data_IF_064419445022
#
_entry.id   IF_064419445022
#
_cell.length_a   1.000
_cell.length_b   1.000
_cell.length_c   1.000
_cell.angle_alpha   90.00
_cell.angle_beta   90.00
_cell.angle_gamma   90.00
#
_symmetry.space_group_name_H-M   'P 1'
#
loop_
_entity.id
_entity.type
_entity.pdbx_description
1 polymer ?
#
# COMPACT_ATOMS: atom_id res chain seq x y z
N UNK A 1 50.16 51.76 35.91
CA UNK A 1 49.16 50.08 35.39
C UNK A 1 47.96 50.59 35.10
N UNK A 2 48.05 50.88 33.40
CA UNK A 2 46.92 50.63 32.92
C UNK A 2 47.04 49.78 31.76
N UNK A 3 45.83 48.49 32.84
CA UNK A 3 45.54 47.13 32.30
C UNK A 3 43.87 47.42 31.79
N UNK A 4 44.32 47.52 30.61
CA UNK A 4 43.03 47.66 29.57
C UNK A 4 41.81 46.17 29.86
N UNK A 5 40.45 46.55 29.73
CA UNK A 5 39.78 45.39 29.26
C UNK A 5 40.02 44.91 28.21
N UNK A 6 40.51 43.59 28.26
CA UNK A 6 40.17 42.41 26.87
C UNK A 6 39.13 41.38 26.86
N UNK A 7 38.78 42.04 25.82
CA UNK A 7 36.96 40.84 25.35
C UNK A 7 37.58 39.83 24.75
N UNK A 8 36.59 38.90 25.24
CA UNK A 8 36.43 37.30 24.69
C UNK A 8 36.98 36.73 23.12
N UNK A 9 37.94 35.93 23.20
CA UNK A 9 37.54 35.14 21.91
C UNK A 9 37.85 33.34 22.66
N UNK A 10 36.61 32.84 22.25
CA UNK A 10 36.21 31.24 22.61
C UNK A 10 37.03 30.55 21.32
N UNK A 11 38.43 29.82 21.95
CA UNK A 11 39.15 28.91 21.08
C UNK A 11 37.89 27.85 20.91
N UNK A 12 37.24 28.01 19.83
CA UNK A 12 36.90 27.13 19.37
C UNK A 12 37.69 26.68 18.17
N UNK A 13 38.56 25.92 18.72
CA UNK A 13 39.35 25.43 17.68
C UNK A 13 38.23 24.69 16.17
N UNK A 14 38.29 25.18 15.41
CA UNK A 14 37.41 25.17 13.82
C UNK A 14 38.40 23.83 12.80
N UNK A 15 39.13 23.14 13.42
CA UNK A 15 40.10 22.29 12.05
C UNK A 15 39.25 21.55 12.09
N UNK A 16 38.46 20.74 10.63
CA UNK A 16 38.82 19.84 9.64
C UNK A 16 39.26 18.77 9.77
N UNK A 17 37.98 17.65 10.31
CA UNK A 17 37.84 16.64 9.34
C UNK A 17 36.31 16.35 8.78
N UNK A 18 36.26 17.06 7.82
CA UNK A 18 35.11 16.29 6.75
C UNK A 18 34.99 14.81 6.91
N UNK A 19 34.47 14.11 7.87
CA UNK A 19 34.06 12.64 7.82
C UNK A 19 32.52 13.67 7.72
N UNK A 20 31.95 13.12 6.57
CA UNK A 20 30.27 13.20 6.34
C UNK A 20 29.78 12.70 7.51
N UNK A 21 29.12 12.95 8.27
CA UNK A 21 27.96 11.96 9.30
C UNK A 21 27.41 10.95 8.33
N UNK A 22 28.34 9.81 8.14
CA UNK A 22 27.59 8.38 7.98
C UNK A 22 26.25 8.43 8.62
N UNK A 23 25.03 8.94 7.71
CA UNK A 23 23.88 8.66 8.29
C UNK A 23 23.79 7.16 9.39
N UNK A 24 24.19 7.48 10.59
CA UNK A 24 24.11 6.36 11.00
C UNK A 24 22.57 5.74 10.74
N UNK A 25 22.38 4.84 10.81
CA UNK A 25 20.93 4.04 10.22
C UNK A 25 20.42 4.07 11.69
N UNK A 26 19.20 4.55 11.95
CA UNK A 26 18.64 5.04 13.38
C UNK A 26 18.60 3.71 13.80
N UNK A 27 18.30 2.20 13.33
CA UNK A 27 18.35 1.31 13.66
C UNK A 27 19.88 0.23 13.21
N UNK A 28 20.96 0.25 14.22
CA UNK A 28 22.09 -0.18 13.87
C UNK A 28 21.57 -2.06 14.74
N UNK A 29 23.02 -2.93 14.47
CA UNK A 29 22.63 -4.14 14.48
C UNK A 29 22.65 -4.61 16.25
N UNK A 30 23.14 -3.80 17.01
CA UNK A 30 22.87 -3.89 18.43
C UNK A 30 21.30 -3.28 18.79
N UNK A 31 21.12 -2.13 18.36
CA UNK A 31 19.97 -1.49 18.41
C UNK A 31 18.33 -2.74 17.81
N UNK A 32 18.58 -2.94 16.63
CA UNK A 32 17.80 -4.25 16.31
C UNK A 32 17.99 -5.16 17.49
N UNK A 33 19.20 -6.06 17.64
CA UNK A 33 19.27 -7.07 18.80
C UNK A 33 18.48 -6.76 19.70
N UNK A 34 18.76 -5.77 20.53
CA UNK A 34 18.53 -5.02 21.73
C UNK A 34 16.43 -5.26 21.65
N UNK A 35 16.13 -4.66 20.79
CA UNK A 35 15.10 -4.70 20.46
C UNK A 35 13.94 -6.04 20.87
N UNK A 36 14.59 -6.83 19.73
CA UNK A 36 14.02 -8.52 19.79
C UNK A 36 14.62 -9.13 21.72
N UNK A 37 15.48 -8.76 21.91
CA UNK A 37 15.79 -9.73 23.20
C UNK A 37 14.51 -8.86 23.91
N UNK A 38 14.29 -7.66 24.42
CA UNK A 38 13.72 -7.05 24.98
C UNK A 38 11.69 -7.17 25.05
N UNK A 39 11.75 -7.62 23.62
CA UNK A 39 10.71 -8.03 23.17
C UNK A 39 10.39 -9.24 23.33
N UNK A 40 10.81 -10.37 23.32
CA UNK A 40 10.87 -11.95 23.11
C UNK A 40 10.98 -12.76 24.21
N UNK A 41 12.26 -12.06 24.99
CA UNK A 41 12.83 -13.13 25.78
C UNK A 41 13.16 -12.21 27.48
N UNK A 42 12.57 -10.67 27.61
CA UNK A 42 12.70 -10.54 28.63
C UNK A 42 10.83 -10.43 29.40
N UNK A 43 10.98 -9.76 30.32
CA UNK A 43 9.76 -9.48 31.10
C UNK A 43 8.68 -8.38 30.64
N UNK A 44 9.28 -7.66 29.70
CA UNK A 44 8.25 -7.09 28.47
C UNK A 44 7.12 -7.97 28.03
N UNK A 45 8.01 -9.40 27.33
CA UNK A 45 7.45 -10.22 26.44
C UNK A 45 6.31 -10.24 26.72
N UNK A 46 5.42 -10.43 27.69
CA UNK A 46 4.21 -11.14 28.90
C UNK A 46 2.83 -10.17 28.17
N UNK A 47 3.62 -9.16 28.28
CA UNK A 47 2.45 -7.64 28.49
C UNK A 47 1.90 -7.80 26.84
N UNK A 48 3.12 -7.87 25.66
CA UNK A 48 2.72 -7.89 24.13
C UNK A 48 1.68 -9.35 23.87
N UNK A 49 1.67 -10.18 24.83
CA UNK A 49 0.52 -11.67 23.57
C UNK A 49 -0.89 -10.76 25.10
N UNK A 50 -0.87 -9.48 25.57
CA UNK A 50 -2.34 -9.48 26.25
C UNK A 50 -3.09 -8.81 25.46
N UNK A 51 -4.63 -9.65 25.49
CA UNK A 51 -5.57 -8.67 24.88
C UNK A 51 -6.18 -7.84 25.00
N UNK A 52 -5.90 -6.90 26.12
CA UNK A 52 -6.16 -5.48 26.32
C UNK A 52 -4.53 -4.71 25.79
N UNK A 53 -5.45 -3.42 24.78
CA UNK A 53 -4.66 -2.50 24.29
C UNK A 53 -3.89 -1.65 25.07
N UNK A 54 -4.28 -1.47 26.02
CA UNK A 54 -3.72 -0.68 27.03
C UNK A 54 -2.72 -1.36 27.27
N UNK A 55 -2.08 -2.63 27.72
CA UNK A 55 -1.11 -2.92 28.32
C UNK A 55 0.04 -3.21 27.20
N UNK A 56 -0.43 -3.44 25.71
CA UNK A 56 0.31 -3.27 24.51
C UNK A 56 1.07 -1.70 24.34
N UNK A 57 -0.25 -0.73 24.59
CA UNK A 57 0.38 0.56 24.69
C UNK A 57 1.68 1.22 25.58
N UNK A 58 1.26 0.23 27.07
CA UNK A 58 2.53 0.03 27.97
C UNK A 58 3.51 -0.54 28.12
N UNK A 59 3.28 -1.41 26.90
CA UNK A 59 4.60 -2.35 26.73
C UNK A 59 5.57 -1.61 25.69
N UNK A 60 5.07 -0.93 24.62
CA UNK A 60 5.80 -0.17 23.73
C UNK A 60 6.13 1.34 24.51
N UNK A 61 5.99 1.65 25.43
CA UNK A 61 6.63 2.99 26.21
C UNK A 61 8.08 2.40 27.22
N UNK A 62 7.37 1.13 27.65
CA UNK A 62 8.40 0.72 28.69
C UNK A 62 9.57 -0.15 27.22
N UNK A 63 9.01 -0.49 26.62
CA UNK A 63 10.31 -1.17 25.68
C UNK A 63 11.49 0.22 24.91
N UNK A 64 10.71 1.49 24.56
CA UNK A 64 11.40 2.38 24.20
C UNK A 64 12.06 2.86 25.31
N UNK A 65 11.66 2.49 26.68
CA UNK A 65 12.21 3.37 27.77
C UNK A 65 14.05 2.21 28.09
N UNK A 66 13.60 0.89 27.93
CA UNK A 66 14.91 0.18 28.04
C UNK A 66 15.46 -0.24 27.10
N UNK A 67 15.06 -0.11 25.73
CA UNK A 67 15.98 -0.43 24.83
C UNK A 67 16.60 1.44 24.62
N UNK A 68 16.42 2.06 25.01
CA UNK A 68 17.22 3.60 25.27
C UNK A 68 18.31 3.40 26.03
N UNK A 69 17.97 2.77 27.59
CA UNK A 69 18.68 2.66 28.09
C UNK A 69 19.63 1.53 27.93
N UNK A 70 19.69 0.37 26.89
CA UNK A 70 20.31 -0.59 26.84
C UNK A 70 21.50 0.14 25.70
N UNK A 71 21.12 0.32 24.65
CA UNK A 71 22.25 1.01 23.49
C UNK A 71 22.21 2.49 23.78
N UNK A 72 22.06 3.15 25.07
CA UNK A 72 22.77 4.48 24.82
C UNK A 72 22.11 5.64 23.99
N UNK A 73 20.56 5.59 23.49
CA UNK A 73 20.65 6.47 22.35
C UNK A 73 18.87 6.44 22.41
N UNK A 74 18.23 7.83 22.05
CA UNK A 74 16.73 7.57 22.86
C UNK A 74 15.98 7.09 21.41
N UNK A 75 15.50 6.37 21.60
CA UNK A 75 14.14 5.99 21.04
C UNK A 75 12.61 6.65 21.70
N UNK A 76 11.78 7.23 20.38
CA UNK A 76 10.45 7.61 20.51
C UNK A 76 9.85 6.00 20.46
N UNK A 77 8.47 5.76 20.92
CA UNK A 77 7.62 4.82 21.17
C UNK A 77 7.17 4.42 19.88
N UNK A 78 6.54 5.61 18.63
CA UNK A 78 6.22 5.53 18.19
C UNK A 78 7.46 4.67 16.55
N UNK A 79 8.91 5.02 16.88
CA UNK A 79 9.99 4.42 16.11
C UNK A 79 10.18 2.93 16.23
N UNK A 80 9.65 2.55 18.18
CA UNK A 80 9.91 1.26 18.64
C UNK A 80 8.56 0.59 17.53
N UNK A 81 7.77 0.68 17.85
CA UNK A 81 6.10 0.29 17.49
C UNK A 81 6.45 -0.02 15.85
N UNK A 82 6.75 1.31 15.02
CA UNK A 82 7.06 0.93 13.37
C UNK A 82 8.36 -0.26 13.39
N UNK A 83 9.24 -0.01 13.85
CA UNK A 83 10.11 -1.19 13.42
C UNK A 83 9.72 -2.48 14.29
N UNK A 84 9.03 -2.61 15.16
CA UNK A 84 8.46 -3.98 15.70
C UNK A 84 7.23 -4.29 14.47
N UNK A 85 6.51 -3.63 14.05
CA UNK A 85 5.85 -3.62 12.95
C UNK A 85 5.88 -3.91 11.42
N UNK A 86 7.52 -3.72 11.34
CA UNK A 86 7.50 -3.99 9.82
C UNK A 86 8.25 -5.15 9.65
N UNK A 87 8.84 -6.18 10.56
CA UNK A 87 8.67 -7.37 10.28
C UNK A 87 7.08 -8.09 10.60
N UNK A 88 6.21 -7.33 10.23
CA UNK A 88 4.79 -8.25 10.54
C UNK A 88 3.94 -7.82 9.15
N UNK A 89 4.81 -6.75 8.48
CA UNK A 89 3.77 -5.98 7.12
C UNK A 89 5.41 -6.37 6.05
N UNK A 90 5.66 -7.12 4.90
CA UNK A 90 6.69 -6.75 4.04
C UNK A 90 6.07 -5.04 3.06
N UNK A 91 6.96 -4.47 2.71
CA UNK A 91 6.74 -3.10 2.17
C UNK A 91 6.22 -3.13 1.45
N UNK A 92 4.61 -3.14 0.67
CA UNK A 92 4.81 -2.50 -0.76
C UNK A 92 3.34 -1.76 -0.52
N UNK A 93 3.38 -0.15 -0.19
CA UNK A 93 2.34 0.69 -0.79
C UNK A 93 1.92 0.49 -1.54
N UNK A 94 1.11 -0.71 -2.46
CA UNK A 94 -0.03 -0.85 -3.26
C UNK A 94 -0.83 0.08 -3.27
N UNK A 95 -0.44 1.69 -4.07
CA UNK A 95 -1.92 1.82 -4.09
C UNK A 95 -2.52 1.27 -5.45
N UNK A 96 -2.10 0.25 -6.05
CA UNK A 96 -2.54 -0.60 -6.87
C UNK A 96 -3.53 -1.65 -6.00
N UNK A 97 -3.68 -1.73 -4.44
CA UNK A 97 -4.51 -2.67 -3.88
C UNK A 97 -5.89 -2.17 -4.21
N UNK A 98 -6.00 -1.13 -3.30
CA UNK A 98 -7.54 0.00 -3.26
C UNK A 98 -7.77 0.16 -4.66
N UNK A 99 -6.82 0.15 -5.69
CA UNK A 99 -6.91 0.60 -6.82
C UNK A 99 -7.52 -0.54 -7.67
N UNK A 100 -6.92 -1.55 -7.66
CA UNK A 100 -7.71 -3.27 -8.09
C UNK A 100 -9.04 -3.70 -7.34
N UNK A 101 -9.06 -3.10 -5.82
CA UNK A 101 -10.85 -3.12 -5.52
C UNK A 101 -11.58 -2.32 -6.07
N UNK A 102 -11.23 -0.99 -6.37
CA UNK A 102 -12.27 -0.10 -6.57
C UNK A 102 -12.37 -0.58 -8.67
N UNK A 103 -11.26 -1.06 -9.18
CA UNK A 103 -11.85 -1.48 -10.81
C UNK A 103 -12.42 -2.56 -10.78
N UNK A 104 -12.52 -3.75 -9.50
CA UNK A 104 -13.15 -5.19 -9.34
C UNK A 104 -14.63 -4.57 -9.36
N UNK A 105 -14.72 -3.56 -8.12
CA UNK A 105 -16.30 -3.47 -7.68
C UNK A 105 -16.72 -1.94 -9.05
N UNK A 106 -16.43 -1.62 -9.60
CA UNK A 106 -16.58 -0.84 -10.82
C UNK A 106 -16.89 -2.22 -12.04
N UNK A 107 -16.31 -2.63 -12.11
CA UNK A 107 -16.58 -3.90 -13.33
C UNK A 107 -17.97 -4.94 -12.55
N UNK A 108 -17.86 -5.38 -11.74
CA UNK A 108 -19.11 -5.79 -10.54
C UNK A 108 -20.46 -4.71 -10.52
N UNK A 109 -20.27 -3.93 -10.32
CA UNK A 109 -21.20 -2.74 -10.60
C UNK A 109 -21.96 -2.19 -12.08
N UNK A 110 -20.76 -2.63 -12.83
CA UNK A 110 -21.50 -2.03 -14.31
C UNK A 110 -22.08 -3.71 -14.90
N UNK A 111 -21.37 -5.01 -14.74
CA UNK A 111 -21.95 -5.94 -15.32
C UNK A 111 -23.71 -6.19 -14.44
N UNK A 112 -23.75 -5.62 -13.46
CA UNK A 112 -25.19 -5.67 -12.46
C UNK A 112 -26.26 -4.79 -13.60
N UNK A 113 -25.83 -3.50 -13.71
CA UNK A 113 -26.60 -2.35 -14.78
C UNK A 113 -26.93 -3.22 -15.72
N UNK A 114 -25.81 -3.87 -16.74
CA UNK A 114 -25.91 -4.60 -17.70
C UNK A 114 -27.02 -5.70 -17.69
N UNK A 115 -27.13 -5.87 -16.57
CA UNK A 115 -28.01 -7.52 -16.47
C UNK A 115 -29.44 -7.28 -16.14
N UNK A 116 -29.42 -5.98 -15.33
CA UNK A 116 -30.99 -5.11 -15.15
C UNK A 116 -31.23 -4.85 -16.22
N UNK A 117 -30.45 -4.07 -17.41
CA UNK A 117 -31.10 -3.59 -18.58
C UNK A 117 -31.24 -4.50 -19.50
N UNK A 118 -30.61 -5.59 -20.00
CA UNK A 118 -31.00 -6.97 -20.23
C UNK A 118 -32.61 -7.72 -20.19
N UNK A 119 -32.50 -7.79 -18.55
CA UNK A 119 -33.59 -8.16 -18.30
C UNK A 119 -34.98 -7.55 -18.35
N UNK A 120 -34.54 -5.58 -18.04
CA UNK A 120 -35.79 -4.94 -18.37
C UNK A 120 -35.77 -4.70 -19.52
N UNK A 121 -35.10 -4.97 -20.48
CA UNK A 121 -35.09 -5.00 -22.28
C UNK A 121 -36.60 -6.23 -22.56
N UNK A 122 -37.92 -5.35 -22.48
CA UNK A 122 -38.69 -6.04 -23.31
C UNK A 122 -38.27 -6.56 -24.49
N UNK A 123 -38.68 -7.62 -24.63
CA UNK A 123 -38.41 -8.47 -25.85
C UNK A 123 -37.89 -7.32 -27.11
N UNK A 124 -37.00 -6.98 -27.21
CA UNK A 124 -36.56 -5.88 -29.13
C UNK A 124 -37.32 -6.85 -29.55
N UNK A 125 -37.94 -6.17 -30.79
CA UNK A 125 -39.20 -6.80 -31.96
C UNK A 125 -37.60 -7.63 -33.06
N UNK A 126 -37.85 -8.61 -32.45
CA UNK A 126 -37.27 -10.15 -32.79
C UNK A 126 -37.58 -9.98 -34.05
N UNK A 127 -36.64 -9.71 -35.51
CA UNK A 127 -37.51 -10.10 -37.03
C UNK A 127 -38.16 -11.32 -36.79
N UNK A 128 -39.56 -11.45 -36.67
CA UNK A 128 -40.35 -12.48 -36.87
C UNK A 128 -39.84 -13.21 -38.35
N UNK A 129 -40.03 -14.46 -38.24
CA UNK A 129 -39.08 -14.75 -39.06
C UNK A 129 -40.67 -14.83 -40.02
N UNK A 130 -40.74 -14.55 -41.23
CA UNK A 130 -41.70 -15.22 -42.00
C UNK A 130 -42.46 -16.56 -41.66
N UNK A 131 -43.51 -16.69 -41.84
CA UNK A 131 -43.81 -17.81 -41.52
C UNK A 131 -43.64 -18.64 -43.00
N UNK A 132 -43.07 -19.48 -42.62
CA UNK A 132 -42.05 -20.28 -44.03
C UNK A 132 -40.42 -20.34 -43.99
N UNK A 133 -39.80 -19.87 -43.07
CA UNK A 133 -38.43 -19.51 -42.95
C UNK A 133 -37.87 -21.04 -42.89
N UNK A 134 -37.00 -21.98 -43.25
CA UNK A 134 -36.43 -22.82 -43.12
C UNK A 134 -35.38 -22.53 -42.20
N UNK A 135 -34.54 -23.37 -41.50
CA UNK A 135 -33.39 -23.96 -40.59
C UNK A 135 -32.38 -23.12 -41.57
N UNK A 136 -32.32 -23.33 -42.82
CA UNK A 136 -31.21 -22.95 -43.26
C UNK A 136 -31.20 -21.67 -43.84
N UNK A 137 -32.47 -20.88 -44.24
CA UNK A 137 -32.35 -19.52 -43.77
C UNK A 137 -32.37 -18.78 -42.78
N UNK A 138 -32.65 -19.56 -41.32
CA UNK A 138 -31.89 -19.29 -40.49
C UNK A 138 -30.30 -19.08 -39.94
N UNK A 139 -29.59 -20.10 -40.64
CA UNK A 139 -28.12 -20.53 -40.34
C UNK A 139 -27.47 -19.11 -41.51
N UNK A 140 -28.37 -18.72 -42.28
CA UNK A 140 -27.71 -17.85 -43.39
C UNK A 140 -27.55 -16.93 -42.76
N UNK A 141 -28.97 -16.41 -41.93
CA UNK A 141 -28.88 -14.88 -42.13
C UNK A 141 -28.19 -14.67 -40.76
N UNK A 142 -27.72 -16.08 -39.83
CA UNK A 142 -26.73 -15.55 -38.51
C UNK A 142 -25.72 -15.41 -39.34
N UNK A 143 -25.18 -15.79 -40.38
CA UNK A 143 -23.63 -16.07 -41.14
C UNK A 143 -24.15 -14.57 -41.71
N UNK A 144 -24.81 -14.45 -42.62
CA UNK A 144 -24.78 -12.92 -43.23
C UNK A 144 -24.45 -11.88 -41.96
N UNK A 145 -25.15 -11.56 -40.63
CA UNK A 145 -25.01 -10.79 -39.80
C UNK A 145 -23.36 -10.46 -39.20
N UNK A 146 -23.05 -11.78 -38.88
CA UNK A 146 -21.95 -12.15 -38.39
C UNK A 146 -20.57 -11.41 -39.45
N UNK A 147 -21.03 -11.63 -40.88
CA UNK A 147 -20.05 -10.98 -42.27
C UNK A 147 -20.58 -9.37 -42.09
N UNK A 148 -21.91 -8.99 -41.97
CA UNK A 148 -21.96 -7.60 -42.29
C UNK A 148 -21.04 -6.76 -40.93
N UNK A 149 -21.04 -7.57 -39.62
CA UNK A 149 -20.69 -6.75 -38.79
C UNK A 149 -19.04 -6.84 -38.53
N UNK A 150 -18.37 -7.95 -39.56
CA UNK A 150 -17.45 -8.20 -39.29
C UNK A 150 -16.68 -6.46 -40.64
N UNK A 151 -17.10 -5.98 -41.47
CA UNK A 151 -17.19 -5.54 -43.17
C UNK A 151 -17.44 -3.89 -41.85
N UNK A 152 -18.15 -4.17 -41.09
CA UNK A 152 -18.29 -2.91 -40.38
C UNK A 152 -17.26 -2.11 -39.80
N UNK A 153 -16.65 -3.35 -38.82
CA UNK A 153 -15.65 -3.33 -37.95
C UNK A 153 -14.31 -3.01 -39.03
N UNK A 154 -13.95 -3.87 -39.66
CA UNK A 154 -13.05 -3.41 -40.46
C UNK A 154 -12.79 -1.63 -41.55
N UNK A 155 -13.72 -1.13 -41.75
CA UNK A 155 -14.12 -0.05 -42.30
C UNK A 155 -13.76 0.77 -41.28
N UNK A 156 -14.91 0.41 -39.68
CA UNK A 156 -14.10 1.68 -39.22
C UNK A 156 -13.02 1.69 -38.37
N UNK A 157 -12.02 1.02 -38.96
CA UNK A 157 -10.99 0.67 -38.20
C UNK A 157 -9.82 1.49 -39.37
N UNK A 158 -10.76 2.18 -40.54
CA UNK A 158 -9.88 2.44 -42.39
C UNK A 158 -10.21 3.59 -42.22
N UNK A 159 -10.98 4.03 -41.36
CA UNK A 159 -10.84 6.09 -41.29
C UNK A 159 -10.20 6.18 -40.14
N UNK A 160 -9.50 5.32 -39.39
CA UNK A 160 -8.42 6.44 -38.10
C UNK A 160 -7.10 6.47 -38.33
#
# INVERSE_FOLDING_TARGET
MNDDEVTLELDFDHDALAKTPKCTPLWDDDGVAALFRLRYKFQLSARFYSKNNANKKTAYVMLAAELSVATEKEYSVAQVQDKSQEKKTNPSKSKSHSEALEAVFMVIKDGLIHLGSSLSAAPNPQPTPPTGATLDDVLQAIQSQTIAQLVAHLNAQKEK
#
